data_IF_418135113527
#
_entry.id   IF_418135113527
#
_cell.length_a   1.000
_cell.length_b   1.000
_cell.length_c   1.000
_cell.angle_alpha   90.00
_cell.angle_beta   90.00
_cell.angle_gamma   90.00
#
_symmetry.space_group_name_H-M   'P 1'
#
loop_
_entity.id
_entity.type
_entity.pdbx_description
1 polymer ?
#
# COMPACT_ATOMS: atom_id res chain seq x y z
N UNK A 1 1.36 21.55 -27.80
CA UNK A 1 2.33 21.16 -26.71
C UNK A 1 1.74 21.38 -25.21
N UNK A 2 1.47 20.04 -24.93
CA UNK A 2 1.01 20.09 -23.53
C UNK A 2 2.09 20.25 -22.49
N UNK A 3 2.24 21.23 -22.07
CA UNK A 3 3.23 22.13 -20.90
C UNK A 3 3.48 20.72 -20.06
N UNK A 4 5.09 19.86 -19.92
CA UNK A 4 4.74 18.73 -19.10
C UNK A 4 5.07 19.14 -17.52
N UNK A 5 3.49 20.11 -16.86
CA UNK A 5 3.92 20.74 -15.74
C UNK A 5 4.23 19.76 -14.32
N UNK A 6 3.96 18.87 -14.99
CA UNK A 6 4.61 17.86 -13.54
C UNK A 6 5.90 17.46 -13.80
N UNK A 7 6.55 17.36 -14.87
CA UNK A 7 7.61 17.28 -15.12
C UNK A 7 8.88 18.54 -14.65
N UNK A 8 8.17 19.70 -14.54
CA UNK A 8 9.00 21.12 -14.09
C UNK A 8 8.77 21.07 -12.70
N UNK A 9 7.70 20.56 -12.18
CA UNK A 9 7.26 20.18 -10.68
C UNK A 9 8.62 19.47 -10.06
N UNK A 10 8.86 17.91 -11.06
CA UNK A 10 9.93 16.89 -10.38
C UNK A 10 11.20 17.75 -10.59
N UNK A 11 11.33 18.53 -11.51
CA UNK A 11 12.79 18.95 -12.25
C UNK A 11 13.00 20.22 -10.88
N UNK A 12 12.38 21.61 -10.34
CA UNK A 12 12.25 21.59 -9.29
C UNK A 12 12.54 21.45 -7.87
N UNK A 13 11.57 20.26 -7.44
CA UNK A 13 11.38 19.71 -6.61
C UNK A 13 13.09 18.70 -6.03
N UNK A 14 13.22 18.11 -7.25
CA UNK A 14 14.84 17.77 -7.39
C UNK A 14 15.70 18.25 -6.81
N UNK A 15 15.73 19.85 -7.15
CA UNK A 15 16.92 20.93 -6.78
C UNK A 15 16.68 21.12 -5.56
N UNK A 16 15.68 20.96 -4.98
CA UNK A 16 15.16 21.36 -3.67
C UNK A 16 15.83 20.11 -2.92
N UNK A 17 15.12 19.38 -3.29
CA UNK A 17 16.02 17.73 -2.32
C UNK A 17 17.25 17.64 -2.09
N UNK A 18 18.54 18.16 -3.76
CA UNK A 18 19.72 18.00 -3.46
C UNK A 18 20.17 19.84 -2.90
N UNK A 19 19.82 20.76 -2.33
CA UNK A 19 19.85 22.02 -1.37
C UNK A 19 19.73 21.15 -0.54
N UNK A 20 18.90 20.40 0.27
CA UNK A 20 18.99 19.97 1.88
C UNK A 20 19.90 18.56 1.96
N UNK A 21 19.90 17.91 0.70
CA UNK A 21 20.78 16.77 1.02
C UNK A 21 21.97 17.39 1.17
N UNK A 22 23.18 18.51 0.48
CA UNK A 22 24.04 19.18 0.85
C UNK A 22 24.27 19.51 2.88
N UNK A 23 23.08 19.88 3.02
CA UNK A 23 22.96 20.43 4.66
C UNK A 23 22.82 18.86 5.53
N UNK A 24 23.25 17.93 5.07
CA UNK A 24 23.09 16.41 5.53
C UNK A 24 21.89 15.61 5.99
N UNK A 25 20.69 16.59 5.14
CA UNK A 25 19.19 15.94 5.86
C UNK A 25 19.32 14.63 5.23
N UNK A 26 19.16 13.33 5.64
CA UNK A 26 19.10 12.04 5.14
C UNK A 26 17.24 12.26 4.38
N UNK A 27 17.57 12.42 2.79
CA UNK A 27 16.19 12.32 2.29
C UNK A 27 16.42 11.37 1.33
N UNK A 28 15.27 10.26 1.01
CA UNK A 28 15.02 9.45 -0.08
C UNK A 28 14.23 9.81 -0.87
N UNK A 29 14.60 10.26 -2.38
CA UNK A 29 13.62 10.43 -3.31
C UNK A 29 13.22 9.24 -4.06
N UNK A 30 11.72 8.37 -4.12
CA UNK A 30 11.73 7.65 -5.34
C UNK A 30 10.97 8.13 -6.37
N UNK A 31 10.49 8.12 -7.74
CA UNK A 31 9.78 8.55 -8.78
C UNK A 31 9.68 7.73 -9.08
N UNK A 32 7.77 7.60 -10.07
CA UNK A 32 7.76 6.94 -11.31
C UNK A 32 6.88 7.80 -12.42
N UNK A 33 7.43 8.46 -13.39
CA UNK A 33 7.21 9.58 -13.75
C UNK A 33 5.96 8.85 -15.30
N UNK A 34 5.65 7.72 -14.80
CA UNK A 34 4.80 7.19 -15.87
C UNK A 34 3.38 7.17 -15.38
N UNK A 35 3.42 7.37 -13.88
CA UNK A 35 2.41 7.37 -13.15
C UNK A 35 2.09 8.88 -12.96
N UNK A 36 2.62 10.19 -12.65
CA UNK A 36 3.00 11.34 -12.39
C UNK A 36 2.98 10.69 -10.53
N UNK A 37 4.19 9.95 -10.12
CA UNK A 37 4.35 9.49 -8.27
C UNK A 37 5.59 10.01 -8.07
N UNK A 38 5.85 10.69 -7.11
CA UNK A 38 6.99 11.23 -6.20
C UNK A 38 6.55 10.63 -4.80
N UNK A 39 7.36 9.77 -4.13
CA UNK A 39 7.58 9.58 -2.72
C UNK A 39 9.14 9.99 -2.56
N UNK A 40 8.63 10.74 -1.13
CA UNK A 40 9.68 11.36 -0.12
C UNK A 40 10.00 10.79 0.83
N UNK A 41 10.96 10.40 1.26
CA UNK A 41 10.65 9.64 2.35
C UNK A 41 12.03 10.28 3.74
N UNK A 42 11.63 10.73 4.47
CA UNK A 42 12.86 11.16 5.49
C UNK A 42 13.38 10.13 6.33
N UNK A 43 14.46 10.28 6.89
CA UNK A 43 15.47 8.68 7.97
C UNK A 43 14.65 7.77 8.40
N UNK A 44 13.61 8.63 9.25
CA UNK A 44 13.12 7.43 9.97
C UNK A 44 11.98 6.53 9.46
N UNK A 45 11.91 6.38 7.88
CA UNK A 45 11.58 5.41 7.24
C UNK A 45 12.52 4.15 7.49
N UNK A 46 11.66 3.51 7.60
CA UNK A 46 12.04 1.67 7.51
C UNK A 46 11.46 1.17 6.82
N UNK A 47 11.53 0.16 5.87
CA UNK A 47 11.14 -0.91 5.11
C UNK A 47 9.64 -1.49 6.01
N UNK A 48 9.23 -1.47 7.58
CA UNK A 48 8.27 -1.94 7.94
C UNK A 48 7.20 -1.46 7.67
N UNK A 49 7.56 0.30 8.07
CA UNK A 49 6.32 1.72 8.10
C UNK A 49 6.41 1.48 6.47
N UNK A 50 7.24 1.72 5.44
CA UNK A 50 7.13 1.39 4.19
C UNK A 50 5.89 0.49 3.96
N UNK A 51 5.92 -0.62 4.25
CA UNK A 51 4.99 -1.75 3.70
C UNK A 51 3.33 -1.96 4.57
N UNK A 52 3.66 -1.26 5.72
CA UNK A 52 2.96 -0.70 6.51
C UNK A 52 1.75 0.68 5.37
N UNK A 53 2.11 1.49 4.92
CA UNK A 53 1.34 2.48 4.20
C UNK A 53 0.97 2.30 2.99
N UNK A 54 2.02 1.38 2.06
CA UNK A 54 1.44 0.42 1.05
C UNK A 54 0.34 -0.55 0.99
N UNK A 55 -0.03 -1.24 2.37
CA UNK A 55 -1.14 -1.80 2.25
C UNK A 55 -2.09 -1.19 3.11
N UNK A 56 -1.93 0.04 3.66
CA UNK A 56 -3.40 0.96 4.04
C UNK A 56 -3.77 1.29 2.53
N UNK A 57 -3.29 1.74 1.21
CA UNK A 57 -3.39 2.07 0.22
C UNK A 57 -4.35 0.86 -0.34
N UNK A 58 -3.88 0.03 -0.40
CA UNK A 58 -4.41 -1.06 -1.34
C UNK A 58 -5.66 -1.52 -0.08
N UNK A 59 -6.00 -1.69 0.91
CA UNK A 59 -7.30 -1.58 2.02
C UNK A 59 -8.46 -0.69 1.45
N UNK A 60 -7.70 0.53 1.37
CA UNK A 60 -8.85 1.71 0.64
C UNK A 60 -9.30 1.60 -0.18
N UNK A 61 -8.44 0.75 -1.68
CA UNK A 61 -8.67 0.33 -2.82
C UNK A 61 -10.30 -0.53 -2.54
N UNK A 62 -9.58 -1.37 -1.64
CA UNK A 62 -10.99 -2.70 -1.73
C UNK A 62 -11.89 -2.33 -0.86
N UNK A 63 -11.63 -1.40 0.15
CA UNK A 63 -12.84 -0.76 1.09
C UNK A 63 -14.03 0.31 0.46
N UNK A 64 -13.45 1.01 -0.42
CA UNK A 64 -14.11 1.96 -1.13
C UNK A 64 -14.51 1.87 -2.99
N UNK A 65 -13.47 2.11 -3.33
CA UNK A 65 -14.08 1.70 -5.22
C UNK A 65 -13.45 0.72 -5.08
N UNK A 66 -13.37 -0.71 -4.77
CA UNK A 66 -13.36 -2.17 -5.28
C UNK A 66 -14.88 -2.65 -4.19
N UNK A 67 -15.15 -2.24 -3.87
CA UNK A 67 -16.98 -2.82 -3.11
C UNK A 67 -17.57 -3.23 -3.53
N UNK A 68 -17.88 -3.35 -5.01
CA UNK A 68 -18.41 -4.48 -6.70
C UNK A 68 -17.63 -4.92 -7.25
N UNK A 69 -16.38 -4.46 -7.42
CA UNK A 69 -15.34 -5.67 -8.02
C UNK A 69 -15.21 -7.11 -7.54
N UNK A 70 -15.20 -8.30 -8.10
CA UNK A 70 -15.61 -9.43 -7.83
C UNK A 70 -14.42 -10.13 -7.09
N UNK A 71 -13.37 -9.16 -7.03
CA UNK A 71 -12.10 -9.97 -6.39
C UNK A 71 -11.74 -9.45 -5.17
N UNK A 72 -12.83 -7.81 -4.90
CA UNK A 72 -12.54 -6.63 -3.57
C UNK A 72 -12.34 -7.86 -2.49
N UNK A 73 -13.36 -8.72 -2.04
CA UNK A 73 -13.15 -9.17 -0.96
C UNK A 73 -11.79 -10.18 -0.55
N UNK A 74 -11.24 -10.96 -1.59
CA UNK A 74 -10.19 -11.15 -1.21
C UNK A 74 -8.70 -10.31 -1.56
N UNK A 75 -8.99 -9.09 -1.77
CA UNK A 75 -7.55 -8.26 -1.85
C UNK A 75 -7.92 -7.54 -0.27
N UNK A 76 -9.76 -7.21 0.45
CA UNK A 76 -9.81 -6.81 1.14
C UNK A 76 -9.18 -7.99 2.79
N UNK A 77 -9.75 -8.72 2.69
CA UNK A 77 -9.23 -9.78 3.52
C UNK A 77 -7.55 -10.30 3.23
N UNK A 78 -6.81 -9.71 2.49
CA UNK A 78 -5.85 -10.05 2.43
C UNK A 78 -5.07 -9.08 2.94
N UNK A 79 -5.53 -7.44 2.76
CA UNK A 79 -4.93 -6.57 3.20
C UNK A 79 -5.09 -6.28 4.73
N UNK A 80 -6.31 -6.96 5.42
CA UNK A 80 -6.32 -6.89 6.84
C UNK A 80 -5.24 -7.76 7.62
N UNK A 81 -5.40 -8.96 7.12
CA UNK A 81 -4.01 -10.15 7.73
C UNK A 81 -2.75 -9.52 7.59
N UNK A 82 -2.49 -8.80 6.02
CA UNK A 82 -1.46 -7.96 6.15
C UNK A 82 -0.94 -7.36 7.24
N UNK A 83 -2.15 -6.33 7.59
CA UNK A 83 -2.15 -4.87 8.21
C UNK A 83 -1.73 -5.74 10.15
N UNK A 84 -2.36 -6.47 10.51
CA UNK A 84 -2.04 -7.17 11.27
C UNK A 84 -0.79 -7.83 11.52
N UNK A 85 -0.59 -8.41 10.88
CA UNK A 85 1.11 -9.07 11.00
C UNK A 85 2.35 -7.79 11.05
N UNK A 86 2.02 -6.54 10.08
CA UNK A 86 2.82 -5.66 10.15
C UNK A 86 2.60 -4.92 11.33
N UNK A 87 1.71 -4.40 11.89
CA UNK A 87 1.55 -3.82 13.34
C UNK A 87 2.00 -4.46 14.28
N UNK A 88 2.34 -6.37 14.39
CA UNK A 88 3.16 -6.95 15.34
C UNK A 88 4.31 -7.22 14.62
N UNK A 89 4.99 -7.03 14.10
CA UNK A 89 6.08 -7.30 13.90
C UNK A 89 6.90 -7.38 14.15
N UNK A 90 7.35 -6.29 15.34
CA UNK A 90 8.13 -6.56 16.60
C UNK A 90 7.78 -7.12 17.93
N UNK A 91 5.93 -7.30 17.77
CA UNK A 91 5.80 -8.10 19.02
C UNK A 91 4.87 -9.10 19.13
N UNK A 92 4.07 -9.83 19.70
CA UNK A 92 3.25 -10.94 19.65
C UNK A 92 2.11 -10.91 19.26
N UNK A 93 1.45 -11.92 18.56
CA UNK A 93 -0.06 -12.07 18.10
C UNK A 93 -0.60 -12.47 19.41
N UNK A 94 -2.07 -12.07 19.38
CA UNK A 94 -2.64 -12.29 20.48
C UNK A 94 -3.46 -13.16 19.78
N UNK A 95 -4.29 -13.98 21.11
CA UNK A 95 -5.68 -15.18 20.37
C UNK A 95 -6.81 -14.26 19.58
N UNK A 96 -6.97 -13.21 19.91
CA UNK A 96 -8.29 -12.43 19.06
C UNK A 96 -7.71 -11.92 17.96
N UNK A 97 -6.71 -11.53 17.39
CA UNK A 97 -5.84 -11.43 16.29
C UNK A 97 -5.40 -12.38 15.64
N UNK A 98 -5.14 -13.52 15.90
CA UNK A 98 -5.36 -14.84 14.91
C UNK A 98 -6.95 -15.52 15.33
N UNK A 99 -7.66 -14.98 15.64
CA UNK A 99 -9.13 -15.75 15.65
C UNK A 99 -9.89 -14.26 14.18
N UNK A 100 -9.08 -13.96 14.36
CA UNK A 100 -9.46 -12.67 13.12
C UNK A 100 -8.83 -13.03 11.62
N UNK A 101 -7.50 -13.74 11.91
CA UNK A 101 -6.70 -14.03 10.40
C UNK A 101 -7.63 -15.17 10.27
N UNK A 102 -8.14 -16.14 11.20
CA UNK A 102 -8.70 -17.44 10.53
C UNK A 102 -10.16 -17.30 10.17
N UNK A 103 -10.54 -16.24 11.00
CA UNK A 103 -11.65 -15.22 10.10
C UNK A 103 -11.77 -14.87 8.87
N UNK A 104 -10.67 -14.29 8.49
CA UNK A 104 -10.18 -13.32 7.10
C UNK A 104 -9.42 -14.71 5.88
N UNK A 105 -9.37 -15.65 6.84
CA UNK A 105 -8.93 -17.01 5.68
C UNK A 105 -10.41 -17.39 5.03
N UNK A 106 -11.03 -17.51 6.10
CA UNK A 106 -12.72 -18.70 5.71
C UNK A 106 -13.07 -17.51 4.79
N UNK A 107 -13.42 -15.94 5.15
CA UNK A 107 -13.80 -15.08 3.86
C UNK A 107 -13.01 -15.02 2.25
N UNK A 108 -12.05 -15.29 2.31
CA UNK A 108 -11.22 -15.32 1.26
C UNK A 108 -11.55 -16.41 0.39
N UNK A 109 -11.55 -18.09 1.11
CA UNK A 109 -11.94 -18.79 0.45
C UNK A 109 -13.16 -18.88 0.05
N UNK A 110 -14.14 -18.36 0.44
CA UNK A 110 -15.82 -17.91 0.19
C UNK A 110 -16.17 -17.21 -1.23
N UNK A 111 -14.89 -16.24 -1.08
CA UNK A 111 -14.61 -15.37 -1.75
C UNK A 111 -14.36 -15.93 -3.37
N UNK A 112 -13.37 -16.81 -3.21
CA UNK A 112 -12.64 -17.47 -4.47
C UNK A 112 -13.92 -18.16 -4.91
N UNK A 113 -14.80 -18.96 -3.81
CA UNK A 113 -15.46 -20.34 -4.30
C UNK A 113 -16.50 -19.42 -5.69
N UNK A 114 -17.26 -18.20 -4.80
CA UNK A 114 -17.60 -17.47 -5.88
C UNK A 114 -17.31 -17.06 -7.27
N UNK A 115 -15.95 -16.67 -7.43
CA UNK A 115 -15.34 -16.45 -8.32
C UNK A 115 -15.32 -17.85 -9.45
N UNK A 116 -14.96 -18.81 -8.49
CA UNK A 116 -15.00 -19.91 -9.58
C UNK A 116 -16.14 -20.53 -9.99
N UNK A 117 -17.60 -20.27 -9.37
CA UNK A 117 -18.69 -20.56 -9.87
C UNK A 117 -19.24 -19.50 -10.76
N UNK A 118 -18.74 -18.16 -10.71
CA UNK A 118 -19.14 -17.10 -11.97
C UNK A 118 -18.11 -17.65 -13.46
N UNK A 119 -17.24 -18.31 -13.40
CA UNK A 119 -16.32 -19.01 -14.38
C UNK A 119 -16.86 -20.01 -14.87
N UNK A 120 -17.90 -20.85 -14.26
CA UNK A 120 -18.40 -22.08 -14.64
C UNK A 120 -19.58 -21.95 -15.21
N UNK A 121 -20.07 -20.94 -15.15
CA UNK A 121 -21.60 -20.44 -15.94
C UNK A 121 -21.20 -19.65 -16.87
#
# INVERSE_FOLDING_TARGET
>A
MSDNSFQAFYDELQLLVEKFEKKQTRIKMESDLDYDSIKIFGERMDSVTRAKLGVDDAAELAYTTAEHHPYWAVLYNCTEITKTMLEKWHDEITTEQLDEIKWNLKEIQNSISNIENKLKK
#
